data_IF_476045600950
#
_entry.id   IF_476045600950
#
_cell.length_a   1.000
_cell.length_b   1.000
_cell.length_c   1.000
_cell.angle_alpha   90.00
_cell.angle_beta   90.00
_cell.angle_gamma   90.00
#
_symmetry.space_group_name_H-M   'P 1'
#
loop_
_entity.id
_entity.type
_entity.pdbx_description
1 polymer ?
#
# COMPACT_ATOMS: atom_id res chain seq x y z
N UNK A 1 -58.33 47.92 101.09
CA UNK A 1 -59.13 48.82 101.21
C UNK A 1 -59.70 49.42 102.60
N UNK A 2 -59.55 49.86 103.41
CA UNK A 2 -60.19 50.17 104.69
C UNK A 2 -60.78 51.14 105.03
N UNK A 3 -61.95 50.91 106.06
CA UNK A 3 -62.93 51.99 106.32
C UNK A 3 -63.83 52.32 105.18
N UNK A 4 -64.96 51.75 105.30
CA UNK A 4 -66.49 52.37 105.35
C UNK A 4 -67.44 51.24 105.92
N UNK A 5 -67.62 51.54 107.52
CA UNK A 5 -69.01 51.01 107.95
C UNK A 5 -70.01 52.10 108.69
N UNK A 6 -70.60 53.18 107.86
CA UNK A 6 -71.10 54.06 108.79
C UNK A 6 -72.64 53.46 108.71
N UNK A 7 -72.27 53.50 110.53
CA UNK A 7 -73.93 52.98 111.28
C UNK A 7 -75.04 54.19 110.67
N UNK A 8 -75.72 53.90 110.42
CA UNK A 8 -76.87 54.64 110.02
C UNK A 8 -77.83 54.36 111.12
N UNK A 9 -77.85 55.70 112.21
CA UNK A 9 -78.71 55.48 113.03
C UNK A 9 -79.62 56.55 112.72
N UNK A 10 -81.34 56.13 112.31
CA UNK A 10 -82.36 57.00 112.27
C UNK A 10 -83.21 56.61 113.38
N UNK A 11 -83.60 58.01 114.18
CA UNK A 11 -84.30 57.73 115.43
C UNK A 11 -85.47 57.22 114.32
N UNK A 12 -86.73 56.62 114.41
CA UNK A 12 -88.04 56.79 113.74
C UNK A 12 -88.81 57.11 115.09
N UNK A 13 -89.41 58.85 115.27
CA UNK A 13 -90.08 58.73 116.00
C UNK A 13 -91.55 58.62 115.34
N UNK A 14 -92.21 57.53 116.39
CA UNK A 14 -93.71 56.60 115.88
C UNK A 14 -94.05 57.45 117.17
N UNK A 15 -95.63 58.10 116.69
CA UNK A 15 -96.40 58.57 117.35
C UNK A 15 -97.53 58.14 116.74
N UNK A 16 -98.45 56.61 117.62
CA UNK A 16 -100.04 56.58 117.47
C UNK A 16 -99.81 55.15 117.94
N UNK A 17 -99.59 54.80 119.04
CA UNK A 17 -100.09 53.38 119.84
C UNK A 17 -99.28 53.53 121.01
N UNK A 18 -100.33 54.02 122.35
CA UNK A 18 -100.01 53.39 123.28
C UNK A 18 -99.83 51.97 123.59
N UNK A 19 -98.88 51.33 123.54
CA UNK A 19 -98.49 50.42 124.63
C UNK A 19 -96.91 50.74 124.62
N UNK A 20 -96.34 51.68 126.18
CA UNK A 20 -95.34 52.02 126.57
C UNK A 20 -94.47 50.54 127.02
N UNK A 21 -93.28 50.33 126.18
CA UNK A 21 -92.54 49.54 126.22
C UNK A 21 -91.93 48.86 127.72
N UNK A 22 -92.55 48.04 128.28
CA UNK A 22 -91.68 47.41 129.82
C UNK A 22 -90.66 47.46 129.64
N UNK A 23 -90.04 47.94 130.91
CA UNK A 23 -88.14 47.69 131.10
C UNK A 23 -87.69 45.76 130.68
N UNK A 24 -88.63 45.18 130.95
CA UNK A 24 -88.40 43.66 130.13
C UNK A 24 -88.25 43.36 128.75
N UNK A 25 -89.42 44.41 127.99
CA UNK A 25 -89.37 44.29 126.35
C UNK A 25 -87.68 44.91 125.86
N UNK A 26 -87.66 46.06 126.55
CA UNK A 26 -85.97 46.37 126.30
C UNK A 26 -85.42 45.57 126.91
N UNK A 27 -84.98 44.73 127.42
CA UNK A 27 -84.00 44.09 128.38
C UNK A 27 -84.06 42.67 127.11
N UNK A 28 -85.22 42.36 126.80
CA UNK A 28 -85.38 40.96 125.79
C UNK A 28 -85.27 41.63 123.89
N UNK A 29 -85.35 42.82 123.80
CA UNK A 29 -85.02 42.94 122.81
C UNK A 29 -83.20 43.29 122.15
N UNK A 30 -82.62 43.96 123.84
CA UNK A 30 -81.19 44.00 123.92
C UNK A 30 -80.67 42.59 123.94
N UNK A 31 -81.00 41.50 124.68
CA UNK A 31 -80.25 40.49 124.17
C UNK A 31 -79.84 39.77 123.02
N UNK A 32 -81.90 39.79 122.42
CA UNK A 32 -81.55 39.80 120.64
C UNK A 32 -80.79 40.58 119.43
N UNK A 33 -80.35 41.67 119.95
CA UNK A 33 -79.54 42.59 119.64
C UNK A 33 -77.80 41.81 119.93
N UNK A 34 -77.80 41.93 120.89
CA UNK A 34 -76.53 40.63 121.43
C UNK A 34 -76.32 39.57 120.37
N UNK A 35 -77.06 38.91 120.52
CA UNK A 35 -77.06 37.33 120.22
C UNK A 35 -76.51 37.74 118.07
N UNK A 36 -77.75 38.85 117.46
CA UNK A 36 -77.43 38.94 116.16
C UNK A 36 -76.11 39.91 115.90
N UNK A 37 -75.39 40.64 116.83
CA UNK A 37 -74.11 41.39 116.93
C UNK A 37 -73.11 40.53 117.04
N UNK A 38 -73.13 38.73 117.62
CA UNK A 38 -72.18 38.06 117.89
C UNK A 38 -72.12 36.98 116.79
N UNK A 39 -73.69 36.92 115.89
CA UNK A 39 -73.24 36.26 114.96
C UNK A 39 -73.38 36.91 113.64
N UNK A 40 -73.32 37.99 113.73
CA UNK A 40 -72.65 39.05 112.33
C UNK A 40 -71.36 39.19 112.42
N UNK A 41 -70.89 39.34 114.09
CA UNK A 41 -69.26 39.01 114.27
C UNK A 41 -68.16 37.90 113.68
N UNK A 42 -68.79 36.98 114.16
CA UNK A 42 -68.36 35.57 113.92
C UNK A 42 -68.68 35.48 112.16
N UNK A 43 -69.70 35.51 111.83
CA UNK A 43 -69.86 35.35 110.01
C UNK A 43 -68.85 36.31 109.12
N UNK A 44 -68.53 37.57 109.85
CA UNK A 44 -67.88 38.20 108.97
C UNK A 44 -66.34 37.91 109.45
N UNK A 45 -65.74 37.72 110.82
CA UNK A 45 -64.69 36.50 110.66
C UNK A 45 -64.21 35.57 109.30
N UNK A 46 -65.11 34.74 109.64
CA UNK A 46 -65.35 33.37 108.82
C UNK A 46 -65.50 33.89 107.42
N UNK A 47 -65.95 34.79 106.97
CA UNK A 47 -65.93 35.52 105.91
C UNK A 47 -64.59 35.91 105.32
N UNK A 48 -63.71 36.57 106.40
CA UNK A 48 -62.54 36.97 105.84
C UNK A 48 -61.60 36.11 105.90
N UNK A 49 -61.29 34.92 106.56
CA UNK A 49 -60.61 33.60 106.67
C UNK A 49 -60.72 33.19 105.34
N UNK A 50 -62.16 32.64 105.24
CA UNK A 50 -62.32 32.39 103.27
C UNK A 50 -61.84 33.28 102.66
N UNK A 51 -61.92 34.44 102.63
CA UNK A 51 -61.03 35.47 101.57
C UNK A 51 -59.43 35.14 101.92
N UNK A 52 -58.86 35.08 103.02
CA UNK A 52 -57.45 35.24 103.22
C UNK A 52 -57.11 33.59 103.07
N UNK A 53 -57.71 32.52 103.00
CA UNK A 53 -57.46 31.66 102.37
C UNK A 53 -57.41 31.37 100.39
N UNK A 54 -58.81 31.79 100.00
CA UNK A 54 -58.38 32.11 98.94
C UNK A 54 -57.27 32.91 98.23
N UNK A 55 -57.18 34.16 99.19
CA UNK A 55 -56.33 34.99 98.41
C UNK A 55 -54.50 34.52 98.74
N UNK A 56 -54.35 33.47 99.57
CA UNK A 56 -53.37 32.98 99.36
C UNK A 56 -53.50 31.60 98.67
N UNK A 57 -54.41 30.91 98.43
CA UNK A 57 -53.96 29.59 97.38
C UNK A 57 -54.01 30.57 96.27
N UNK A 58 -54.57 31.57 95.47
CA UNK A 58 -53.77 32.02 93.90
C UNK A 58 -52.50 33.03 94.21
N UNK A 59 -52.47 33.15 95.20
CA UNK A 59 -50.98 33.84 95.61
C UNK A 59 -49.85 32.63 95.25
N UNK A 60 -50.17 31.45 95.41
CA UNK A 60 -49.50 30.34 95.24
C UNK A 60 -49.36 30.01 93.80
N UNK A 61 -50.45 29.74 93.70
CA UNK A 61 -50.84 29.53 92.01
C UNK A 61 -49.87 30.26 91.40
N UNK A 62 -49.94 31.47 91.59
CA UNK A 62 -49.56 32.70 90.82
C UNK A 62 -47.88 32.74 90.70
N UNK A 63 -47.06 32.35 92.34
CA UNK A 63 -45.72 32.57 92.03
C UNK A 63 -45.50 30.84 91.32
N UNK A 64 -46.29 29.85 91.35
CA UNK A 64 -45.74 28.75 90.66
C UNK A 64 -45.54 28.90 89.06
N UNK A 65 -46.60 29.41 89.08
CA UNK A 65 -46.80 29.81 87.94
C UNK A 65 -45.70 30.62 87.27
N UNK A 66 -45.50 31.79 87.85
CA UNK A 66 -44.15 33.14 87.39
C UNK A 66 -43.12 32.26 87.60
N UNK A 67 -42.36 30.92 88.74
CA UNK A 67 -41.33 30.09 88.43
C UNK A 67 -41.40 29.51 87.00
N UNK A 68 -42.02 28.73 86.57
CA UNK A 68 -42.47 27.90 85.41
C UNK A 68 -41.98 28.49 84.11
N UNK A 69 -42.71 30.06 84.41
CA UNK A 69 -42.69 31.20 83.12
C UNK A 69 -41.43 31.24 82.85
N UNK A 70 -40.62 31.57 84.03
CA UNK A 70 -38.76 31.60 83.95
C UNK A 70 -38.17 30.57 84.16
N UNK A 71 -38.39 29.46 84.16
CA UNK A 71 -37.35 28.39 83.56
C UNK A 71 -38.37 28.23 82.22
N UNK A 72 -39.13 27.82 82.03
CA UNK A 72 -39.46 28.30 80.38
C UNK A 72 -38.70 29.30 79.37
N UNK A 73 -38.31 30.32 79.92
CA UNK A 73 -37.61 31.43 79.36
C UNK A 73 -36.30 31.39 79.07
N UNK A 74 -35.58 30.65 80.22
CA UNK A 74 -34.11 30.07 80.01
C UNK A 74 -33.91 29.14 79.39
N UNK A 75 -35.20 28.37 78.92
CA UNK A 75 -34.94 27.42 78.23
C UNK A 75 -34.86 27.73 76.75
N UNK A 76 -35.78 28.80 76.34
CA UNK A 76 -36.17 29.21 74.77
C UNK A 76 -34.90 30.14 74.69
N UNK A 77 -34.21 30.73 75.83
CA UNK A 77 -32.71 31.41 75.57
C UNK A 77 -31.91 30.56 74.76
N UNK A 78 -31.43 29.11 75.98
CA UNK A 78 -30.61 28.33 75.25
C UNK A 78 -30.91 27.43 73.93
N UNK A 79 -32.56 27.57 73.26
CA UNK A 79 -32.67 26.75 72.14
C UNK A 79 -32.35 27.59 70.98
N UNK A 80 -32.38 29.47 71.38
CA UNK A 80 -32.27 30.45 70.66
C UNK A 80 -30.49 30.41 70.39
N UNK A 81 -29.75 30.12 71.52
CA UNK A 81 -28.67 30.28 70.94
C UNK A 81 -28.24 29.35 70.46
N UNK A 82 -28.58 27.62 70.24
CA UNK A 82 -28.38 26.62 69.78
C UNK A 82 -29.01 26.47 67.95
N UNK A 83 -29.52 27.37 67.81
CA UNK A 83 -30.32 27.44 66.42
C UNK A 83 -29.39 28.39 66.03
N UNK A 84 -28.86 29.98 66.66
CA UNK A 84 -27.81 30.48 66.29
C UNK A 84 -26.74 29.72 65.37
N UNK A 85 -26.14 29.01 66.45
CA UNK A 85 -24.68 28.23 66.42
C UNK A 85 -24.96 27.07 65.27
N UNK A 86 -25.98 26.60 64.92
CA UNK A 86 -26.19 25.60 63.70
C UNK A 86 -26.89 26.67 62.28
N UNK A 87 -27.03 27.52 62.59
CA UNK A 87 -27.26 28.76 61.34
C UNK A 87 -26.38 29.10 60.74
N UNK A 88 -25.10 29.25 61.71
CA UNK A 88 -23.73 29.36 61.42
C UNK A 88 -23.15 28.51 60.77
N UNK A 89 -23.04 27.36 61.33
CA UNK A 89 -22.72 26.08 60.60
C UNK A 89 -23.12 25.67 59.37
N UNK A 90 -24.24 25.92 59.30
CA UNK A 90 -25.09 25.57 57.80
C UNK A 90 -24.31 26.71 56.45
N UNK A 91 -23.94 27.52 57.35
CA UNK A 91 -23.84 28.86 56.49
C UNK A 91 -22.28 28.07 55.72
N UNK A 92 -21.54 27.73 57.05
CA UNK A 92 -20.02 27.92 56.43
C UNK A 92 -20.08 26.25 55.66
N UNK A 93 -21.05 25.38 56.13
CA UNK A 93 -21.49 24.04 54.95
C UNK A 93 -21.54 24.61 53.74
N UNK A 94 -22.61 25.70 53.39
CA UNK A 94 -22.77 25.87 52.25
C UNK A 94 -21.51 26.94 51.54
N UNK A 95 -21.14 27.55 51.73
CA UNK A 95 -20.02 28.47 51.39
C UNK A 95 -18.95 26.76 51.02
N UNK A 96 -18.29 25.82 52.06
CA UNK A 96 -17.05 25.34 51.83
C UNK A 96 -18.04 23.99 49.92
N UNK A 97 -19.42 23.92 50.29
CA UNK A 97 -19.96 23.09 49.31
C UNK A 97 -19.73 24.10 47.95
N UNK A 98 -19.94 25.43 47.90
CA UNK A 98 -19.63 26.21 46.53
C UNK A 98 -17.99 26.06 46.38
N UNK A 99 -17.70 26.08 47.14
CA UNK A 99 -15.77 26.35 46.74
C UNK A 99 -16.18 25.01 46.08
N UNK A 100 -15.97 24.06 46.82
CA UNK A 100 -15.46 22.73 46.22
C UNK A 100 -16.29 22.22 44.57
N UNK A 101 -17.27 22.56 44.74
CA UNK A 101 -17.85 22.95 43.45
C UNK A 101 -17.17 23.65 42.49
N UNK A 102 -17.20 24.82 42.41
CA UNK A 102 -16.21 25.63 41.52
C UNK A 102 -14.94 24.71 41.38
N UNK A 103 -14.40 24.47 42.48
CA UNK A 103 -13.02 23.84 41.93
C UNK A 103 -13.12 22.32 41.24
N UNK A 104 -14.22 21.68 41.13
CA UNK A 104 -14.81 20.73 40.81
C UNK A 104 -14.71 20.81 39.29
N UNK A 105 -15.70 21.47 38.96
CA UNK A 105 -16.16 21.94 37.55
C UNK A 105 -14.95 22.73 36.88
N UNK A 106 -14.02 23.72 37.15
CA UNK A 106 -12.95 24.25 36.88
C UNK A 106 -11.53 22.40 36.73
N UNK A 107 -11.52 21.82 37.30
CA UNK A 107 -10.78 20.75 37.19
C UNK A 107 -11.54 19.92 36.07
N UNK A 108 -12.81 19.63 35.94
CA UNK A 108 -13.33 19.00 34.59
C UNK A 108 -13.45 19.47 33.50
N UNK A 109 -13.17 20.64 33.58
CA UNK A 109 -13.74 21.62 32.31
C UNK A 109 -11.71 21.46 31.85
N UNK A 110 -11.02 21.86 32.63
CA UNK A 110 -9.47 21.86 32.61
C UNK A 110 -8.95 20.61 31.42
N UNK A 111 -9.72 19.27 32.38
CA UNK A 111 -8.98 17.97 31.86
C UNK A 111 -9.91 17.85 30.44
N UNK A 112 -10.81 17.83 30.36
CA UNK A 112 -12.23 18.06 28.94
C UNK A 112 -11.42 18.68 28.12
N UNK A 113 -11.13 19.90 28.18
CA UNK A 113 -10.18 20.83 27.36
C UNK A 113 -9.04 20.29 26.78
N UNK A 114 -8.46 19.42 27.29
CA UNK A 114 -6.83 19.05 27.32
C UNK A 114 -7.24 17.86 26.29
N UNK A 115 -7.85 16.47 27.22
CA UNK A 115 -8.68 15.85 26.15
C UNK A 115 -9.34 15.99 24.38
N UNK A 116 -10.08 16.97 24.57
CA UNK A 116 -10.84 17.31 22.96
C UNK A 116 -9.39 17.57 22.03
N UNK A 117 -8.69 18.71 22.98
CA UNK A 117 -7.46 19.03 21.89
C UNK A 117 -6.38 17.91 21.53
N UNK A 118 -5.90 16.53 22.32
CA UNK A 118 -5.34 15.92 22.14
C UNK A 118 -6.00 15.07 20.62
N UNK A 119 -7.03 14.66 21.04
CA UNK A 119 -8.04 13.71 20.27
C UNK A 119 -7.93 14.30 19.04
N UNK A 120 -8.30 15.71 18.92
CA UNK A 120 -7.81 16.83 17.31
C UNK A 120 -6.68 16.30 16.87
N UNK A 121 -5.49 16.28 17.67
CA UNK A 121 -3.91 16.06 17.09
C UNK A 121 -4.11 14.66 16.30
N UNK A 122 -4.63 13.40 17.47
CA UNK A 122 -4.29 12.08 16.87
C UNK A 122 -5.46 11.99 15.63
N UNK A 123 -6.53 12.35 15.69
CA UNK A 123 -7.55 12.69 14.76
C UNK A 123 -6.32 12.96 12.60
N UNK A 124 -5.96 14.44 13.33
CA UNK A 124 -4.66 14.76 12.13
C UNK A 124 -4.08 13.88 12.00
N UNK A 125 -3.18 13.32 12.61
CA UNK A 125 -1.94 12.34 12.68
C UNK A 125 -2.09 11.30 11.77
N UNK A 126 -3.66 10.46 12.34
CA UNK A 126 -4.23 8.96 11.55
C UNK A 126 -4.57 10.07 10.09
N UNK A 127 -5.42 10.75 10.11
CA UNK A 127 -5.56 11.04 8.97
C UNK A 127 -3.89 11.45 7.83
N UNK A 128 -3.50 11.97 8.59
CA UNK A 128 -1.72 12.07 7.67
C UNK A 128 -1.55 10.67 7.28
N UNK A 129 -1.19 9.95 8.28
CA UNK A 129 -1.03 8.79 8.32
C UNK A 129 -2.09 7.72 7.14
N UNK A 130 -3.31 7.72 7.33
CA UNK A 130 -3.73 7.30 6.18
C UNK A 130 -3.26 7.44 4.54
N UNK A 131 -3.07 9.18 4.36
CA UNK A 131 -2.75 9.84 3.09
C UNK A 131 -1.03 9.26 2.85
N UNK A 132 -0.61 8.96 3.62
CA UNK A 132 1.22 8.61 3.01
C UNK A 132 1.03 7.16 2.85
N UNK A 133 0.11 6.36 3.40
CA UNK A 133 -0.28 4.53 3.37
C UNK A 133 -1.00 4.53 1.97
N UNK A 134 -1.74 5.53 1.66
CA UNK A 134 -2.53 5.06 0.03
C UNK A 134 -1.27 5.45 -1.19
N UNK A 135 -0.33 6.79 -0.57
CA UNK A 135 0.34 7.05 -1.71
C UNK A 135 1.40 5.73 -1.94
N UNK A 136 2.14 5.10 -0.86
CA UNK A 136 2.57 4.39 -0.79
C UNK A 136 2.04 2.92 -1.86
N UNK A 137 0.32 2.93 -1.42
CA UNK A 137 -0.07 1.60 -2.30
C UNK A 137 0.17 2.23 -3.79
N UNK A 138 -0.63 3.14 -3.98
CA UNK A 138 -0.05 3.73 -5.38
C UNK A 138 1.27 4.05 -5.90
N UNK A 139 2.20 4.08 -5.22
CA UNK A 139 4.03 3.79 -6.47
C UNK A 139 4.14 2.36 -6.16
N UNK A 140 3.88 1.45 -4.95
CA UNK A 140 3.58 0.33 -5.01
C UNK A 140 3.14 0.08 -6.64
N UNK A 141 1.85 0.06 -6.77
CA UNK A 141 1.15 -0.33 -8.17
C UNK A 141 1.93 0.44 -9.17
N UNK A 142 2.57 1.78 -9.67
CA UNK A 142 3.58 2.16 -10.23
C UNK A 142 4.44 1.05 -10.61
N UNK A 143 5.33 0.46 -9.40
CA UNK A 143 6.57 -0.10 -9.70
C UNK A 143 6.55 -1.84 -10.33
N UNK A 144 4.90 -2.21 -9.77
CA UNK A 144 4.62 -3.67 -10.37
C UNK A 144 4.52 -3.65 -11.81
N UNK A 145 3.94 -2.41 -12.08
CA UNK A 145 3.69 -2.59 -13.76
C UNK A 145 4.89 -2.03 -14.32
N UNK A 146 5.93 -1.09 -13.87
CA UNK A 146 7.43 -1.20 -14.52
C UNK A 146 8.01 -2.54 -14.43
N UNK A 147 8.03 -3.29 -13.23
CA UNK A 147 8.24 -4.88 -13.14
C UNK A 147 8.00 -5.90 -14.24
N UNK A 148 6.63 -5.41 -14.77
CA UNK A 148 5.90 -6.67 -15.82
C UNK A 148 6.51 -6.28 -17.17
N UNK A 149 6.63 -4.57 -16.83
CA UNK A 149 7.15 -4.37 -18.31
C UNK A 149 8.32 -4.74 -18.60
N UNK A 150 9.46 -4.44 -17.65
CA UNK A 150 10.68 -5.45 -17.67
C UNK A 150 11.35 -6.56 -17.94
N UNK A 151 10.13 -7.52 -17.16
CA UNK A 151 10.26 -9.09 -17.22
C UNK A 151 9.52 -9.02 -18.47
N UNK A 152 8.61 -8.68 -19.36
CA UNK A 152 8.57 -8.67 -20.65
C UNK A 152 9.60 -8.08 -21.62
N UNK A 153 10.28 -7.42 -21.56
CA UNK A 153 11.41 -7.32 -22.41
C UNK A 153 12.50 -8.17 -22.04
N UNK A 154 13.01 -8.67 -21.13
CA UNK A 154 13.63 -9.45 -20.95
C UNK A 154 13.19 -10.88 -21.74
N UNK A 155 11.53 -11.45 -21.34
CA UNK A 155 11.33 -12.47 -22.62
C UNK A 155 11.90 -11.99 -23.85
N UNK A 156 11.57 -10.70 -24.32
CA UNK A 156 12.24 -10.80 -25.72
C UNK A 156 13.57 -10.67 -26.15
N UNK A 157 14.54 -10.23 -25.49
CA UNK A 157 15.56 -10.27 -25.30
C UNK A 157 15.94 -11.67 -25.53
N UNK A 158 15.73 -12.70 -24.34
CA UNK A 158 15.88 -13.93 -24.68
C UNK A 158 15.69 -14.94 -25.63
N UNK A 159 14.34 -14.31 -26.29
CA UNK A 159 14.22 -15.07 -27.69
C UNK A 159 14.92 -14.55 -28.80
N UNK A 160 15.07 -13.63 -28.81
CA UNK A 160 16.57 -12.42 -29.45
C UNK A 160 17.53 -13.31 -29.95
N UNK A 161 18.08 -13.47 -28.23
CA UNK A 161 19.61 -14.33 -28.09
C UNK A 161 19.05 -15.66 -28.40
N UNK A 162 18.29 -16.69 -28.41
CA UNK A 162 18.05 -17.90 -28.49
C UNK A 162 17.84 -17.87 -30.32
N UNK A 163 17.74 -17.10 -31.21
CA UNK A 163 17.50 -16.42 -32.73
C UNK A 163 19.15 -16.47 -32.99
N UNK A 164 19.49 -15.37 -32.20
CA UNK A 164 21.14 -15.30 -32.91
C UNK A 164 22.51 -16.63 -32.70
N UNK A 165 22.00 -17.18 -31.74
CA UNK A 165 22.65 -18.73 -30.93
C UNK A 165 22.55 -19.39 -32.47
N UNK A 166 21.00 -19.61 -32.67
CA UNK A 166 20.20 -20.15 -34.03
C UNK A 166 21.48 -20.07 -35.33
N UNK A 167 21.53 -18.51 -35.41
CA UNK A 167 22.21 -17.90 -36.56
C UNK A 167 23.48 -18.55 -36.30
N UNK A 168 23.76 -18.39 -35.61
CA UNK A 168 25.44 -18.30 -35.82
C UNK A 168 25.87 -19.62 -35.61
N UNK A 169 25.32 -20.91 -35.66
CA UNK A 169 25.43 -22.11 -35.82
C UNK A 169 25.36 -22.66 -36.96
N UNK A 170 23.78 -22.07 -37.59
CA UNK A 170 24.00 -22.23 -38.84
C UNK A 170 25.43 -21.34 -39.85
N UNK A 171 25.42 -20.49 -39.41
CA UNK A 171 27.03 -19.76 -40.30
C UNK A 171 27.74 -20.82 -40.16
N UNK A 172 28.50 -21.14 -38.61
CA UNK A 172 29.63 -22.08 -38.27
C UNK A 172 29.32 -23.08 -39.60
N UNK A 173 28.54 -24.20 -39.73
CA UNK A 173 28.42 -25.00 -40.39
C UNK A 173 28.29 -24.85 -41.81
N UNK A 174 28.31 -24.10 -42.30
CA UNK A 174 28.22 -23.38 -43.67
C UNK A 174 29.93 -23.10 -43.62
N UNK A 175 30.67 -22.21 -42.89
CA UNK A 175 31.91 -22.00 -43.17
C UNK A 175 32.96 -23.32 -42.93
N UNK A 176 32.44 -23.82 -41.85
CA UNK A 176 33.10 -25.68 -42.29
C UNK A 176 32.82 -26.46 -43.14
N UNK A 177 31.65 -26.39 -44.37
CA UNK A 177 31.39 -27.18 -45.13
C UNK A 177 32.30 -26.50 -46.54
N UNK A 178 32.41 -24.99 -46.26
CA UNK A 178 33.52 -24.54 -47.19
C UNK A 178 34.44 -25.04 -47.16
N UNK A 179 35.33 -24.74 -46.16
CA UNK A 179 36.34 -24.93 -45.69
C UNK A 179 37.01 -26.67 -46.28
N UNK A 180 35.86 -27.80 -45.73
CA UNK A 180 36.19 -28.92 -46.46
C UNK A 180 35.94 -29.03 -48.24
N UNK A 181 34.85 -28.15 -48.87
CA UNK A 181 35.15 -27.68 -50.49
C UNK A 181 36.64 -27.29 -50.91
N UNK A 182 36.64 -26.28 -50.29
CA UNK A 182 38.40 -25.72 -50.21
C UNK A 182 39.35 -26.91 -50.17
N UNK A 183 39.62 -27.23 -49.42
CA UNK A 183 40.62 -28.78 -49.21
C UNK A 183 40.69 -29.79 -50.09
N UNK A 184 38.62 -30.08 -50.55
CA UNK A 184 39.04 -30.83 -51.95
C UNK A 184 39.26 -30.48 -53.36
N UNK A 185 39.12 -29.12 -53.48
CA UNK A 185 39.64 -28.24 -54.71
C UNK A 185 41.22 -28.30 -54.62
N UNK A 186 41.76 -27.81 -53.48
CA UNK A 186 43.49 -28.13 -53.24
C UNK A 186 43.63 -29.72 -53.84
N UNK A 187 42.90 -30.72 -52.92
CA UNK A 187 43.93 -31.97 -53.83
C UNK A 187 43.81 -32.48 -54.81
N UNK A 188 42.76 -31.52 -55.87
CA UNK A 188 42.44 -31.97 -57.48
C UNK A 188 43.53 -31.06 -57.94
N UNK A 189 43.47 -30.06 -57.15
CA UNK A 189 45.11 -29.04 -58.10
C UNK A 189 46.21 -29.41 -58.02
N UNK A 190 46.29 -29.97 -56.91
CA UNK A 190 47.59 -30.65 -56.57
C UNK A 190 47.55 -31.74 -57.48
N UNK A 191 46.85 -32.90 -57.78
CA UNK A 191 46.90 -33.93 -58.50
C UNK A 191 46.84 -33.61 -59.64
N UNK A 192 46.07 -32.22 -60.66
CA UNK A 192 46.51 -32.51 -61.73
C UNK A 192 47.56 -31.46 -62.52
N UNK A 193 48.34 -30.84 -61.25
CA UNK A 193 49.39 -29.93 -61.41
C UNK A 193 50.41 -31.69 -61.46
N UNK A 194 50.22 -32.60 -60.72
CA UNK A 194 51.38 -33.56 -60.94
C UNK A 194 51.38 -34.62 -62.01
N UNK A 195 49.90 -34.53 -62.37
CA UNK A 195 49.48 -35.40 -64.03
C UNK A 195 50.49 -34.46 -64.83
N UNK A 196 50.25 -33.21 -65.30
CA UNK A 196 50.87 -32.03 -65.69
C UNK A 196 52.34 -32.04 -65.94
N UNK A 197 52.83 -32.19 -64.65
CA UNK A 197 54.17 -32.42 -64.53
C UNK A 197 55.44 -33.77 -64.84
N UNK A 198 54.28 -34.89 -64.97
CA UNK A 198 54.57 -36.22 -65.20
C UNK A 198 54.51 -36.08 -66.90
N UNK A 199 53.74 -35.65 -67.47
CA UNK A 199 53.56 -35.32 -69.16
C UNK A 199 54.23 -34.24 -69.37
N UNK A 200 54.67 -32.90 -68.96
CA UNK A 200 56.20 -32.70 -69.37
C UNK A 200 57.34 -33.45 -69.08
N UNK A 201 57.33 -33.65 -68.55
CA UNK A 201 58.95 -34.57 -67.87
C UNK A 201 59.17 -35.68 -68.80
N UNK A 202 57.83 -36.37 -69.13
CA UNK A 202 57.81 -37.47 -70.33
C UNK A 202 57.97 -36.80 -72.07
N UNK A 203 57.43 -35.62 -71.79
CA UNK A 203 57.80 -34.88 -73.41
C UNK A 203 59.14 -33.97 -73.49
N UNK A 204 59.71 -33.74 -72.53
CA UNK A 204 61.25 -33.38 -72.53
C UNK A 204 62.43 -34.64 -72.66
N UNK A 205 61.52 -35.61 -71.77
CA UNK A 205 62.93 -36.64 -72.39
C UNK A 205 62.79 -37.22 -73.80
N UNK A 206 61.38 -37.03 -74.52
CA UNK A 206 61.25 -37.35 -75.83
C UNK A 206 62.14 -36.43 -76.55
N UNK A 207 61.56 -35.04 -76.37
CA UNK A 207 62.33 -33.86 -77.04
C UNK A 207 64.06 -34.21 -76.99
N UNK A 208 64.91 -34.47 -75.52
CA UNK A 208 66.27 -34.81 -75.27
C UNK A 208 66.77 -36.32 -75.92
N UNK A 209 65.50 -36.86 -76.33
CA UNK A 209 66.26 -38.32 -77.37
C UNK A 209 65.82 -38.23 -78.28
N UNK A 210 65.17 -36.96 -79.09
CA UNK A 210 64.78 -36.93 -80.71
C UNK A 210 66.41 -35.95 -80.77
N UNK A 211 66.75 -34.64 -79.89
CA UNK A 211 67.98 -33.95 -79.90
C UNK A 211 68.93 -34.74 -79.84
N UNK A 212 69.23 -35.59 -79.47
CA UNK A 212 70.21 -37.01 -80.02
C UNK A 212 70.53 -37.44 -80.82
N UNK A 213 69.24 -38.02 -81.75
CA UNK A 213 69.39 -38.56 -82.57
C UNK A 213 69.68 -37.32 -83.93
N UNK A 214 69.04 -36.29 -83.64
CA UNK A 214 69.42 -35.28 -84.83
C UNK A 214 71.48 -35.02 -84.50
N UNK A 215 71.68 -34.83 -83.52
CA UNK A 215 73.02 -34.89 -82.99
C UNK A 215 74.01 -35.68 -83.93
N UNK A 216 73.62 -37.27 -83.79
CA UNK A 216 74.05 -37.97 -84.42
C UNK A 216 73.78 -38.29 -86.10
N UNK A 217 72.92 -37.16 -86.71
CA UNK A 217 72.89 -37.18 -87.71
C UNK A 217 73.60 -35.90 -88.08
N UNK A 218 74.15 -34.84 -87.58
CA UNK A 218 74.85 -33.83 -87.32
C UNK A 218 76.34 -34.46 -87.70
N UNK A 219 76.90 -35.29 -86.53
CA UNK A 219 78.18 -35.79 -86.60
C UNK A 219 78.76 -36.67 -87.45
N UNK A 220 77.22 -37.50 -88.65
CA UNK A 220 77.64 -38.02 -89.96
C UNK A 220 78.47 -37.36 -91.10
N UNK A 221 78.29 -36.05 -91.15
CA UNK A 221 78.56 -34.52 -91.60
C UNK A 221 78.20 -34.89 -93.13
N UNK A 222 76.63 -35.38 -92.83
CA UNK A 222 75.44 -35.19 -94.32
C UNK A 222 74.63 -33.75 -94.12
N UNK A 223 75.23 -32.37 -94.63
CA UNK A 223 74.76 -31.34 -95.36
C UNK A 223 73.15 -31.69 -95.27
N UNK A 224 72.65 -31.24 -94.47
CA UNK A 224 71.02 -31.46 -94.91
C UNK A 224 70.65 -30.50 -96.74
N UNK A 225 71.50 -30.40 -97.45
CA UNK A 225 70.85 -30.27 -98.73
C UNK A 225 70.87 -31.07 -99.45
N UNK A 226 71.27 -32.46 -99.53
CA UNK A 226 72.01 -33.35 -100.08
C UNK A 226 70.69 -35.25 -100.06
N UNK A 227 70.08 -34.53 -98.97
CA UNK A 227 69.01 -35.94 -98.38
C UNK A 227 67.79 -35.09 -99.50
N UNK A 228 67.76 -34.58 -100.24
CA UNK A 228 66.25 -34.94 -101.30
C UNK A 228 66.54 -34.53 -102.71
N UNK A 229 67.59 -35.75 -103.61
CA UNK A 229 68.04 -36.03 -104.38
C UNK A 229 68.32 -37.56 -104.74
N UNK A 230 67.64 -38.47 -104.54
CA UNK A 230 67.31 -39.72 -105.31
C UNK A 230 66.01 -40.67 -105.14
N UNK A 231 64.72 -40.07 -105.81
CA UNK A 231 63.47 -40.79 -105.78
C UNK A 231 62.24 -40.00 -105.96
N UNK A 232 62.23 -38.86 -106.86
CA UNK A 232 61.01 -37.91 -106.53
C UNK A 232 59.93 -38.83 -107.92
N UNK A 233 59.72 -39.82 -107.24
CA UNK A 233 57.90 -40.37 -107.30
C UNK A 233 57.42 -38.56 -107.97
N UNK A 234 57.04 -39.18 -108.99
CA UNK A 234 55.54 -38.06 -109.43
C UNK A 234 54.58 -38.30 -109.19
N UNK A 235 53.65 -37.82 -108.62
CA UNK A 235 52.52 -37.99 -108.49
C UNK A 235 51.41 -37.12 -108.97
N UNK A 236 50.73 -37.93 -109.56
CA UNK A 236 49.31 -37.19 -110.16
C UNK A 236 48.09 -37.36 -109.32
N UNK A 237 46.97 -36.20 -108.97
CA UNK A 237 45.84 -36.12 -108.29
C UNK A 237 45.14 -36.28 -110.09
N UNK A 238 44.38 -37.57 -110.03
CA UNK A 238 43.25 -37.35 -110.73
C UNK A 238 42.25 -36.65 -110.40
N UNK A 239 41.61 -36.22 -112.07
CA UNK A 239 40.55 -34.56 -111.75
C UNK A 239 39.21 -35.97 -112.34
N UNK A 240 38.16 -35.14 -112.17
CA UNK A 240 36.95 -35.70 -112.82
C UNK A 240 36.84 -35.54 -114.42
N UNK A 241 36.55 -36.41 -114.85
CA UNK A 241 36.67 -36.86 -116.45
C UNK A 241 38.07 -37.25 -116.91
N UNK A 242 39.13 -37.60 -116.07
CA UNK A 242 40.27 -37.80 -116.46
C UNK A 242 39.90 -39.97 -116.44
N UNK A 243 41.15 -40.13 -117.85
CA UNK A 243 41.29 -41.98 -117.64
C UNK A 243 42.61 -42.38 -117.92
N UNK A 244 43.22 -43.54 -117.68
CA UNK A 244 44.44 -43.87 -117.85
C UNK A 244 45.29 -43.54 -119.19
N UNK A 245 44.90 -43.41 -120.58
CA UNK A 245 45.12 -43.41 -121.09
C UNK A 245 45.44 -41.84 -121.88
N UNK A 246 44.47 -41.12 -121.18
CA UNK A 246 44.34 -39.57 -121.23
C UNK A 246 45.99 -39.22 -120.49
N UNK A 247 46.14 -39.71 -119.23
CA UNK A 247 46.88 -39.30 -118.39
C UNK A 247 48.57 -40.04 -118.95
N UNK A 248 48.55 -41.58 -119.15
CA UNK A 248 49.65 -41.86 -119.64
C UNK A 248 50.47 -41.01 -120.78
N UNK A 249 49.11 -40.58 -121.57
CA UNK A 249 49.58 -39.83 -123.26
C UNK A 249 49.73 -38.40 -122.31
N UNK A 250 49.46 -37.78 -121.34
CA UNK A 250 49.99 -36.38 -121.14
C UNK A 250 51.24 -36.59 -120.33
N UNK A 251 51.98 -37.89 -119.66
CA UNK A 251 53.24 -37.90 -119.28
C UNK A 251 54.50 -38.68 -120.01
N UNK A 252 54.00 -39.19 -121.37
CA UNK A 252 55.00 -39.50 -122.42
C UNK A 252 55.14 -41.60 -122.05
N UNK A 253 53.96 -41.85 -121.19
CA UNK A 253 54.39 -43.88 -120.58
C UNK A 253 53.28 -44.29 -121.36
N UNK A 254 52.85 -45.43 -120.46
CA UNK A 254 52.11 -46.22 -121.19
C UNK A 254 51.13 -46.52 -119.77
N UNK A 255 49.77 -46.87 -120.26
CA UNK A 255 48.65 -46.95 -118.97
C UNK A 255 48.82 -48.58 -118.37
N UNK A 256 49.89 -49.53 -119.07
CA UNK A 256 50.25 -50.52 -118.37
C UNK A 256 51.53 -50.29 -117.26
N UNK A 257 52.37 -49.14 -117.87
CA UNK A 257 53.52 -48.81 -116.94
C UNK A 257 52.83 -48.25 -115.79
N UNK A 258 51.77 -47.06 -115.91
CA UNK A 258 50.94 -46.42 -114.63
C UNK A 258 49.88 -47.81 -114.01
N UNK A 259 49.59 -48.72 -114.14
CA UNK A 259 49.20 -49.62 -113.61
C UNK A 259 50.27 -50.68 -112.58
N UNK A 260 50.91 -51.00 -113.49
CA UNK A 260 51.97 -51.44 -112.77
C UNK A 260 52.63 -50.77 -111.55
N UNK A 261 53.00 -49.58 -111.87
CA UNK A 261 53.16 -48.74 -110.67
C UNK A 261 52.50 -48.54 -109.54
N UNK A 262 50.98 -48.29 -110.10
CA UNK A 262 50.13 -48.51 -108.78
C UNK A 262 49.23 -49.45 -108.70
N UNK A 263 49.90 -50.80 -109.28
CA UNK A 263 49.28 -52.03 -108.75
C UNK A 263 47.32 -52.06 -108.95
N UNK A 264 47.00 -51.66 -109.89
CA UNK A 264 45.85 -51.45 -110.57
C UNK A 264 45.14 -52.58 -111.31
N UNK A 265 44.57 -53.08 -110.88
CA UNK A 265 43.89 -54.36 -111.75
C UNK A 265 42.72 -54.14 -113.07
N UNK A 266 42.20 -53.12 -112.85
CA UNK A 266 41.20 -52.10 -114.24
C UNK A 266 41.76 -51.02 -114.79
N UNK A 267 41.29 -50.49 -115.66
CA UNK A 267 41.35 -49.20 -116.33
C UNK A 267 40.46 -47.98 -115.23
N UNK A 268 39.77 -48.44 -114.21
CA UNK A 268 39.72 -47.63 -113.54
C UNK A 268 39.77 -46.96 -112.42
N UNK A 269 39.77 -45.28 -112.52
CA UNK A 269 39.99 -44.61 -111.70
C UNK A 269 39.27 -43.82 -111.39
N UNK A 270 39.38 -43.05 -110.06
CA UNK A 270 38.23 -42.01 -109.56
C UNK A 270 39.22 -40.88 -109.12
N UNK A 271 38.61 -39.18 -109.28
CA UNK A 271 38.91 -38.34 -109.10
C UNK A 271 39.26 -38.33 -107.90
N UNK A 272 40.18 -37.49 -107.36
CA UNK A 272 41.41 -37.32 -106.02
C UNK A 272 42.30 -38.35 -105.72
N UNK A 273 42.00 -39.56 -106.37
CA UNK A 273 43.17 -40.49 -106.44
C UNK A 273 44.76 -40.37 -106.76
N UNK A 274 45.21 -40.52 -106.07
CA UNK A 274 46.78 -40.02 -106.12
C UNK A 274 47.37 -41.43 -106.84
N UNK A 275 47.70 -40.90 -108.33
CA UNK A 275 48.28 -41.98 -109.03
C UNK A 275 50.00 -41.56 -109.19
N UNK A 276 51.04 -43.11 -108.98
CA UNK A 276 52.63 -42.66 -108.72
C UNK A 276 52.66 -43.02 -110.28
N UNK A 277 52.95 -42.22 -111.01
CA UNK A 277 53.62 -41.88 -112.63
C UNK A 277 55.23 -42.31 -112.63
N UNK A 278 55.20 -43.37 -113.63
CA UNK A 278 56.39 -43.65 -113.68
C UNK A 278 57.50 -43.16 -114.92
#
# INVERSE_FOLDING_TARGET
MKKYFLFLFIPLIFVGCESIATKEDISSVQEKVSYVEKDLYSTSRAIAGKFSEIENDYNDKINTLNSKIETIKKDRAVIVEKLSSLENEINLLKGKIDETNYNLDRKINEQKEGLETHKVEIKRDIEGLKKTYNDIISSIATLNNSLTLIQKDLSALKKSQEEIVKNIKKLSDAVNKNSLKNIQIEKKLNKNSSIFLDELTKQESQIHFLKNKILQIENTGISGKEILSKNGKKYYIVKKGDYLSKIARKFHTSVRKIKKANKLKSDVIYPNQKLLIP
#
